data_IF_390371261916
#
_entry.id   IF_390371261916
#
_cell.length_a   1.000
_cell.length_b   1.000
_cell.length_c   1.000
_cell.angle_alpha   90.00
_cell.angle_beta   90.00
_cell.angle_gamma   90.00
#
_symmetry.space_group_name_H-M   'P 1'
#
loop_
_entity.id
_entity.type
_entity.pdbx_description
1 polymer ?
#
# COMPACT_ATOMS: atom_id res chain seq x y z
N UNK A 1 42.35 -35.44 60.51
CA UNK A 1 42.91 -33.98 61.15
C UNK A 1 42.16 -33.12 60.11
N UNK A 2 41.33 -31.89 60.40
CA UNK A 2 40.62 -31.99 61.17
C UNK A 2 39.23 -30.92 60.72
N UNK A 3 38.17 -31.54 60.16
CA UNK A 3 37.29 -30.49 61.38
C UNK A 3 36.80 -29.09 60.70
N UNK A 4 35.59 -28.64 60.55
CA UNK A 4 34.76 -27.98 60.56
C UNK A 4 33.22 -27.95 60.59
N UNK A 5 32.77 -28.04 61.49
CA UNK A 5 31.14 -28.48 62.00
C UNK A 5 30.24 -27.09 61.71
N UNK A 6 29.05 -27.37 61.41
CA UNK A 6 28.01 -26.45 62.21
C UNK A 6 27.77 -24.83 62.01
N UNK A 7 26.70 -24.57 61.09
CA UNK A 7 25.54 -23.64 61.06
C UNK A 7 25.55 -22.47 62.20
N UNK A 8 25.49 -21.33 61.44
CA UNK A 8 23.66 -21.01 61.24
C UNK A 8 23.26 -19.34 60.49
N UNK A 9 22.06 -19.93 60.03
CA UNK A 9 21.21 -18.50 59.75
C UNK A 9 21.18 -17.71 58.93
N UNK A 10 20.30 -17.32 58.31
CA UNK A 10 19.55 -15.83 57.71
C UNK A 10 20.18 -15.35 56.66
N UNK A 11 19.84 -14.94 55.20
CA UNK A 11 18.91 -13.82 55.22
C UNK A 11 17.85 -13.91 53.87
N UNK A 12 17.01 -13.67 54.00
CA UNK A 12 16.10 -13.68 53.21
C UNK A 12 15.99 -12.95 51.56
N UNK A 13 15.42 -13.76 50.51
CA UNK A 13 14.45 -12.62 50.00
C UNK A 13 13.54 -13.63 49.26
N UNK A 14 12.00 -12.95 49.76
CA UNK A 14 11.48 -13.56 49.00
C UNK A 14 10.93 -13.18 47.58
N UNK A 15 11.08 -14.31 46.90
CA UNK A 15 10.49 -14.34 45.43
C UNK A 15 8.82 -14.67 45.70
N UNK A 16 8.02 -13.82 45.33
CA UNK A 16 6.63 -13.83 45.32
C UNK A 16 5.97 -14.78 44.27
N UNK A 17 5.21 -16.22 44.69
CA UNK A 17 4.53 -17.22 44.22
C UNK A 17 3.82 -16.49 42.90
N UNK A 18 4.26 -16.42 42.11
CA UNK A 18 3.65 -15.91 40.68
C UNK A 18 2.24 -16.88 40.46
N UNK A 19 1.27 -16.31 40.67
CA UNK A 19 0.16 -17.22 40.56
C UNK A 19 0.06 -17.59 39.04
N UNK A 20 0.18 -19.03 38.65
CA UNK A 20 0.04 -18.58 36.95
C UNK A 20 -1.39 -19.43 36.85
N UNK A 21 -1.60 -18.53 35.60
CA UNK A 21 -3.33 -19.35 35.03
C UNK A 21 -3.03 -19.16 33.54
N UNK A 22 -4.01 -20.22 32.99
CA UNK A 22 -3.64 -20.79 31.59
C UNK A 22 -4.53 -19.66 30.67
N UNK A 23 -4.12 -19.63 30.15
CA UNK A 23 -5.12 -18.96 28.71
C UNK A 23 -5.56 -19.75 27.56
N UNK A 24 -6.69 -19.10 27.89
CA UNK A 24 -7.92 -19.93 26.76
C UNK A 24 -7.85 -19.75 25.21
N UNK A 25 -6.82 -19.03 25.07
CA UNK A 25 -6.92 -18.91 23.35
C UNK A 25 -5.33 -19.89 23.07
N UNK A 26 -3.98 -19.82 23.45
CA UNK A 26 -2.73 -20.40 23.41
C UNK A 26 -2.64 -21.59 24.53
N UNK A 27 -3.42 -21.80 25.24
CA UNK A 27 -3.40 -22.40 26.75
C UNK A 27 -1.86 -22.34 27.28
N UNK A 28 -0.89 -21.58 26.97
CA UNK A 28 0.01 -21.33 27.96
C UNK A 28 -0.65 -20.79 29.31
N UNK A 29 0.97 -21.26 30.05
CA UNK A 29 0.39 -20.88 31.78
C UNK A 29 1.12 -18.96 31.41
N UNK A 30 0.35 -18.10 32.34
CA UNK A 30 1.09 -16.96 31.87
C UNK A 30 0.51 -16.24 33.44
N UNK A 31 1.40 -15.51 33.60
CA UNK A 31 1.36 -14.86 35.20
C UNK A 31 0.41 -13.83 35.22
N UNK A 32 -0.54 -13.58 36.16
CA UNK A 32 -1.17 -13.21 36.27
C UNK A 32 -1.44 -11.14 35.83
N UNK A 33 -0.14 -10.59 36.01
CA UNK A 33 -0.07 -9.06 35.23
C UNK A 33 -0.11 -9.49 34.08
N UNK A 34 -0.03 -10.09 33.46
CA UNK A 34 0.05 -10.09 31.96
C UNK A 34 -0.95 -10.80 31.26
N UNK A 35 -2.23 -10.74 32.28
CA UNK A 35 -3.62 -12.16 32.05
C UNK A 35 -4.53 -10.63 32.33
N UNK A 36 -5.10 -11.11 30.91
CA UNK A 36 -7.04 -10.10 31.15
C UNK A 36 -7.74 -11.11 31.63
N UNK A 37 -8.77 -11.12 32.86
CA UNK A 37 -9.72 -11.45 33.14
C UNK A 37 -11.33 -10.86 32.26
N UNK A 38 -12.29 -11.66 31.70
CA UNK A 38 -13.03 -11.15 30.99
C UNK A 38 -13.98 -11.23 32.13
N UNK A 39 -14.47 -9.85 32.55
CA UNK A 39 -15.55 -9.64 33.89
C UNK A 39 -16.94 -10.61 33.98
N UNK A 40 -17.43 -11.26 32.50
CA UNK A 40 -18.83 -12.24 32.70
C UNK A 40 -18.50 -13.15 32.67
N UNK A 41 -17.81 -13.57 32.35
CA UNK A 41 -16.98 -15.19 32.15
C UNK A 41 -16.14 -15.93 32.57
N UNK A 42 -15.33 -14.93 33.50
CA UNK A 42 -14.10 -14.94 34.32
C UNK A 42 -13.12 -16.06 33.21
N UNK A 43 -13.22 -15.91 32.38
CA UNK A 43 -11.98 -16.59 31.48
C UNK A 43 -11.04 -15.51 31.00
N UNK A 44 -9.64 -16.57 31.13
CA UNK A 44 -8.41 -15.71 31.78
C UNK A 44 -7.89 -15.74 29.86
N UNK A 45 -7.12 -14.51 29.63
CA UNK A 45 -6.53 -14.43 28.11
C UNK A 45 -5.37 -13.91 28.42
N UNK A 46 -4.61 -14.40 27.92
CA UNK A 46 -2.74 -13.64 27.90
C UNK A 46 -3.25 -12.05 27.05
N UNK A 47 -2.56 -10.77 27.40
CA UNK A 47 -2.44 -10.16 26.95
C UNK A 47 -1.94 -9.69 25.10
N UNK A 48 -1.55 -10.77 24.95
CA UNK A 48 -0.53 -10.47 23.33
C UNK A 48 -2.08 -11.42 22.98
N UNK A 49 -3.05 -12.12 23.43
CA UNK A 49 -3.81 -13.40 22.31
C UNK A 49 -5.14 -12.18 22.74
N UNK A 50 -5.18 -11.20 23.71
CA UNK A 50 -6.24 -10.70 23.98
C UNK A 50 -6.10 -9.70 22.68
N UNK A 51 -5.15 -9.01 22.93
CA UNK A 51 -4.39 -7.89 22.22
C UNK A 51 -4.69 -7.86 20.55
N UNK A 52 -3.89 -9.76 19.95
CA UNK A 52 -4.44 -10.32 18.45
C UNK A 52 -5.89 -10.06 18.48
N UNK A 53 -6.17 -10.75 19.23
CA UNK A 53 -7.72 -11.12 18.87
C UNK A 53 -8.67 -9.64 18.76
N UNK A 54 -8.44 -8.75 19.22
CA UNK A 54 -9.43 -7.27 19.28
C UNK A 54 -9.04 -6.64 18.06
N UNK A 55 -7.10 -6.47 17.18
CA UNK A 55 -6.93 -5.96 16.37
C UNK A 55 -7.32 -6.78 15.23
N UNK A 56 -7.65 -8.02 14.99
CA UNK A 56 -8.09 -8.59 14.14
C UNK A 56 -9.30 -8.32 14.07
N UNK A 57 -10.08 -8.32 14.65
CA UNK A 57 -12.01 -8.32 14.46
C UNK A 57 -12.03 -6.43 14.37
N UNK A 58 -11.37 -5.50 14.23
CA UNK A 58 -11.46 -4.61 14.16
C UNK A 58 -10.88 -4.20 12.43
N UNK A 59 -9.67 -5.12 12.07
CA UNK A 59 -9.24 -5.10 10.89
C UNK A 59 -10.23 -5.76 10.00
N UNK A 60 -10.96 -6.18 10.36
CA UNK A 60 -12.61 -7.07 9.66
C UNK A 60 -13.89 -6.08 9.58
N UNK A 61 -13.85 -5.23 10.13
CA UNK A 61 -14.72 -4.07 10.52
C UNK A 61 -15.45 -4.48 11.63
N UNK A 62 -15.47 -4.99 12.46
CA UNK A 62 -16.28 -5.15 13.65
C UNK A 62 -15.92 -4.10 14.39
N UNK A 63 -17.27 -3.16 14.81
CA UNK A 63 -17.30 -2.26 16.42
C UNK A 63 -17.99 -2.25 16.76
N UNK A 64 -18.61 -3.95 17.03
CA UNK A 64 -19.10 -4.83 18.27
C UNK A 64 -18.11 -6.32 18.74
N UNK A 65 -16.82 -5.87 19.84
CA UNK A 65 -16.20 -6.85 19.91
C UNK A 65 -16.52 -7.74 20.64
N UNK A 66 -17.01 -9.13 20.35
CA UNK A 66 -17.44 -10.27 21.56
C UNK A 66 -16.48 -10.74 22.31
N UNK A 67 -16.69 -11.13 23.24
CA UNK A 67 -15.58 -11.87 23.65
C UNK A 67 -15.20 -13.46 22.99
N UNK A 68 -14.01 -13.72 23.06
CA UNK A 68 -13.40 -15.33 22.32
C UNK A 68 -13.90 -16.06 23.33
N UNK A 69 -14.38 -16.51 24.22
CA UNK A 69 -15.19 -17.51 24.65
C UNK A 69 -16.57 -17.18 24.95
N UNK A 70 -17.29 -15.79 24.83
CA UNK A 70 -18.72 -16.23 25.32
C UNK A 70 -18.81 -15.00 24.68
N UNK A 71 -20.04 -15.30 23.97
CA UNK A 71 -20.87 -13.92 23.24
C UNK A 71 -21.53 -12.33 23.95
N UNK A 72 -20.51 -12.31 25.00
CA UNK A 72 -20.88 -10.61 25.55
C UNK A 72 -19.91 -9.71 25.39
N UNK A 73 -20.44 -8.82 25.06
CA UNK A 73 -19.35 -7.63 24.24
C UNK A 73 -17.97 -7.47 25.35
N UNK A 74 -16.98 -7.26 24.94
CA UNK A 74 -16.01 -6.10 25.30
C UNK A 74 -16.35 -4.86 26.11
N UNK A 75 -15.57 -4.67 26.78
CA UNK A 75 -16.00 -3.14 27.45
C UNK A 75 -15.04 -2.20 26.38
N UNK A 76 -15.50 -1.01 25.94
CA UNK A 76 -14.47 0.23 25.58
C UNK A 76 -13.40 0.28 25.97
N UNK A 77 -13.33 0.04 27.84
CA UNK A 77 -11.74 0.51 28.23
C UNK A 77 -10.79 -0.39 28.08
N UNK A 78 -11.54 -1.29 27.97
CA UNK A 78 -10.43 -2.84 27.19
C UNK A 78 -10.02 -2.83 25.84
N UNK A 79 -10.77 -2.28 25.51
CA UNK A 79 -10.40 -1.98 23.72
C UNK A 79 -9.71 -0.75 23.36
N UNK A 80 -9.74 0.11 24.23
CA UNK A 80 -8.98 0.96 24.30
C UNK A 80 -7.56 1.13 24.54
N UNK A 81 -7.19 -0.05 25.96
CA UNK A 81 -6.11 -0.09 26.59
C UNK A 81 -5.09 -0.73 25.90
N UNK A 82 -5.84 -1.79 24.92
CA UNK A 82 -4.97 -2.35 23.81
C UNK A 82 -4.93 -2.00 22.76
N UNK A 83 -5.81 -0.85 22.36
CA UNK A 83 -5.40 0.48 21.34
C UNK A 83 -4.04 1.74 21.16
N UNK A 84 -3.78 1.77 22.68
CA UNK A 84 -2.78 3.03 23.00
C UNK A 84 -1.55 2.98 22.33
N UNK A 85 -1.07 1.57 22.34
CA UNK A 85 0.29 1.29 21.18
C UNK A 85 0.01 1.66 19.43
N UNK A 86 -1.10 1.49 19.05
CA UNK A 86 -1.88 1.68 17.34
C UNK A 86 -2.79 2.67 17.37
N UNK A 87 -2.49 4.31 17.10
CA UNK A 87 -2.80 5.31 17.19
C UNK A 87 -3.67 5.05 15.76
N UNK A 88 -3.08 4.89 14.57
CA UNK A 88 -4.03 4.48 13.19
C UNK A 88 -5.16 3.65 13.52
N UNK A 89 -5.31 2.65 14.43
CA UNK A 89 -6.16 1.54 14.70
C UNK A 89 -6.82 1.86 15.55
N UNK A 90 -6.59 2.63 16.37
CA UNK A 90 -7.98 3.27 17.47
C UNK A 90 -8.41 4.58 16.09
N UNK A 91 -8.03 5.16 15.33
CA UNK A 91 -8.52 6.08 14.37
C UNK A 91 -9.18 5.03 13.68
N UNK A 92 -9.10 4.10 12.53
CA UNK A 92 -10.44 3.41 12.47
C UNK A 92 -11.05 3.21 13.40
N UNK A 93 -11.14 2.14 14.56
CA UNK A 93 -12.23 1.96 15.60
C UNK A 93 -13.17 2.97 15.71
N UNK A 94 -12.80 4.42 15.79
CA UNK A 94 -13.45 5.46 16.17
C UNK A 94 -14.76 5.76 15.38
N UNK A 95 -13.81 5.84 13.69
CA UNK A 95 -14.89 5.48 12.48
C UNK A 95 -15.70 4.74 12.64
N UNK A 96 -15.19 3.29 12.34
CA UNK A 96 -16.19 1.95 12.84
C UNK A 96 -16.98 2.34 14.08
N UNK A 97 -16.84 2.66 14.86
CA UNK A 97 -18.15 3.28 15.66
C UNK A 97 -18.80 4.47 15.54
N UNK A 98 -18.30 5.27 15.14
CA UNK A 98 -19.20 6.55 13.89
C UNK A 98 -20.09 6.41 13.21
N UNK A 99 -19.47 5.78 12.09
CA UNK A 99 -20.04 4.81 11.86
C UNK A 99 -21.34 3.93 11.53
N UNK A 100 -20.87 3.23 12.34
CA UNK A 100 -22.37 2.38 13.15
C UNK A 100 -23.44 2.81 13.71
N UNK A 101 -22.58 4.16 14.89
CA UNK A 101 -23.82 5.06 15.13
C UNK A 101 -24.47 6.07 14.73
N UNK A 102 -24.06 6.37 13.22
CA UNK A 102 -24.87 7.41 12.41
C UNK A 102 -25.87 7.04 12.19
N UNK A 103 -26.42 8.11 12.76
CA UNK A 103 -27.57 9.01 12.66
C UNK A 103 -28.15 9.07 11.24
N UNK A 104 -28.92 8.74 10.37
CA UNK A 104 -28.91 8.44 8.74
C UNK A 104 -28.82 9.85 8.10
N UNK A 105 -28.69 10.75 8.45
CA UNK A 105 -28.65 12.57 8.25
C UNK A 105 -27.49 12.71 8.80
N UNK A 106 -26.14 12.22 9.14
CA UNK A 106 -25.17 12.91 8.67
C UNK A 106 -23.95 11.77 8.40
N UNK A 107 -23.45 12.84 7.10
CA UNK A 107 -22.58 12.05 6.05
C UNK A 107 -21.35 13.37 6.09
N UNK A 108 -20.08 12.40 5.98
CA UNK A 108 -18.83 13.42 5.43
C UNK A 108 -18.61 12.93 4.12
N UNK A 109 -17.90 14.47 3.79
CA UNK A 109 -17.87 15.03 2.27
C UNK A 109 -16.42 13.90 1.60
N UNK A 110 -17.07 13.08 0.39
CA UNK A 110 -15.76 12.51 0.05
C UNK A 110 -14.92 12.97 -0.54
N UNK A 111 -14.70 14.56 -0.40
CA UNK A 111 -13.03 15.43 -0.96
C UNK A 111 -12.47 16.06 0.08
N UNK A 112 -12.91 16.56 1.14
CA UNK A 112 -12.35 17.33 2.00
C UNK A 112 -12.43 17.04 3.30
N UNK A 113 -13.40 15.71 3.93
CA UNK A 113 -13.60 15.18 5.54
C UNK A 113 -14.41 16.25 6.02
N UNK A 114 -14.63 17.30 5.73
CA UNK A 114 -15.94 17.57 6.11
C UNK A 114 -17.39 17.15 6.87
N UNK A 115 -18.20 17.23 7.50
CA UNK A 115 -19.20 16.74 8.03
C UNK A 115 -20.50 17.45 7.77
N UNK A 116 -21.70 17.14 7.41
CA UNK A 116 -22.40 17.63 6.59
C UNK A 116 -23.33 16.87 7.18
N UNK A 117 -24.69 17.67 7.87
CA UNK A 117 -25.94 16.76 8.23
C UNK A 117 -27.06 17.33 7.36
N UNK A 118 -27.96 16.39 6.55
CA UNK A 118 -29.05 17.01 5.66
C UNK A 118 -30.49 16.84 6.46
N UNK A 119 -31.17 17.38 6.48
CA UNK A 119 -32.77 16.87 6.65
C UNK A 119 -33.23 15.69 6.34
N UNK A 120 -34.31 15.09 6.76
CA UNK A 120 -34.80 13.56 6.46
C UNK A 120 -35.59 14.21 4.96
N UNK A 121 -35.84 15.23 4.85
CA UNK A 121 -36.91 15.68 3.06
C UNK A 121 -35.82 16.43 2.14
N UNK A 122 -35.30 16.76 2.68
CA UNK A 122 -34.10 18.11 1.51
C UNK A 122 -33.11 16.92 0.52
N UNK A 123 -33.65 17.43 -0.58
CA UNK A 123 -32.91 17.03 -1.85
C UNK A 123 -31.71 16.38 -1.51
N UNK A 124 -31.11 15.25 -2.73
CA UNK A 124 -29.83 14.69 -2.20
C UNK A 124 -28.42 15.46 -2.41
N UNK A 125 -28.61 16.53 -3.07
CA UNK A 125 -28.10 17.02 -3.73
C UNK A 125 -27.27 17.94 -1.81
N UNK A 126 -25.32 17.64 -1.74
CA UNK A 126 -24.99 17.97 -0.93
C UNK A 126 -23.93 19.04 -1.77
N UNK A 127 -23.68 20.00 -1.32
CA UNK A 127 -22.51 20.92 -1.74
C UNK A 127 -22.18 21.23 0.03
N UNK A 128 -21.05 20.83 -0.38
CA UNK A 128 -19.66 21.08 0.68
C UNK A 128 -19.44 22.81 0.91
N UNK A 129 -19.17 23.26 1.84
CA UNK A 129 -19.24 24.47 2.39
C UNK A 129 -17.13 25.25 2.42
N UNK A 130 -16.53 23.50 2.69
CA UNK A 130 -15.24 23.95 2.64
C UNK A 130 -14.32 23.54 1.46
N UNK A 131 -15.12 22.76 0.25
CA UNK A 131 -14.54 22.69 -0.98
C UNK A 131 -15.34 22.82 -1.90
N UNK A 132 -16.63 23.27 -1.39
CA UNK A 132 -17.77 23.45 -3.09
C UNK A 132 -17.79 22.34 -3.92
N UNK A 133 -17.79 21.11 -3.05
CA UNK A 133 -17.91 20.05 -4.15
C UNK A 133 -19.68 19.84 -4.19
N UNK A 134 -20.15 19.10 -5.00
CA UNK A 134 -21.54 18.77 -4.83
C UNK A 134 -20.99 17.10 -5.28
N UNK A 135 -21.64 16.78 -4.07
CA UNK A 135 -22.25 15.31 -4.28
C UNK A 135 -23.69 14.85 -4.05
N UNK A 136 -23.66 13.76 -3.52
CA UNK A 136 -25.11 12.57 -3.81
C UNK A 136 -24.97 12.12 -2.17
N UNK A 137 -25.70 12.43 -1.29
CA UNK A 137 -25.54 12.35 0.14
C UNK A 137 -26.16 10.51 0.66
N UNK A 138 -27.15 10.23 -0.37
CA UNK A 138 -27.18 8.71 -0.63
C UNK A 138 -25.86 7.75 -1.03
N UNK A 139 -25.08 7.87 -1.85
CA UNK A 139 -24.28 7.20 -2.68
C UNK A 139 -22.69 7.72 -2.22
N UNK A 140 -22.39 8.67 -1.92
CA UNK A 140 -21.17 9.41 -2.21
C UNK A 140 -20.26 10.00 -3.15
N UNK A 141 -21.08 9.46 -4.35
CA UNK A 141 -20.82 10.03 -5.74
C UNK A 141 -20.95 11.37 -5.75
N UNK A 142 -20.27 12.30 -6.69
CA UNK A 142 -20.64 13.68 -7.48
C UNK A 142 -22.06 13.68 -7.81
N UNK A 143 -22.50 14.72 -7.54
CA UNK A 143 -23.88 15.03 -7.65
C UNK A 143 -24.17 15.11 -9.47
N UNK A 144 -25.22 13.82 -9.64
CA UNK A 144 -25.79 13.21 -10.79
C UNK A 144 -27.87 13.62 -10.77
N UNK A 145 -27.67 14.91 -11.46
CA UNK A 145 -28.93 15.62 -11.71
C UNK A 145 -30.21 14.66 -12.25
N UNK A 146 -30.01 13.71 -13.22
CA UNK A 146 -30.84 13.16 -14.00
C UNK A 146 -30.96 11.42 -14.20
N UNK A 147 -30.10 11.28 -13.31
CA UNK A 147 -29.61 9.74 -13.07
C UNK A 147 -30.46 9.03 -11.38
N UNK A 148 -30.83 7.98 -11.35
CA UNK A 148 -30.65 7.21 -10.29
C UNK A 148 -29.39 6.92 -9.58
N UNK A 149 -29.25 7.07 -7.97
CA UNK A 149 -28.18 6.12 -7.48
C UNK A 149 -27.39 4.75 -8.18
N UNK A 150 -28.94 4.04 -8.64
CA UNK A 150 -28.36 2.27 -9.00
C UNK A 150 -27.86 2.89 -10.82
N UNK A 151 -28.36 3.50 -11.34
CA UNK A 151 -27.98 3.82 -12.89
C UNK A 151 -26.78 4.75 -13.15
N UNK A 152 -26.29 5.48 -11.74
CA UNK A 152 -24.90 6.07 -11.83
C UNK A 152 -23.72 5.06 -11.40
N UNK A 153 -23.99 4.19 -10.50
CA UNK A 153 -23.16 2.99 -9.92
C UNK A 153 -23.04 2.51 -11.27
N UNK A 154 -23.77 1.93 -11.92
CA UNK A 154 -24.18 1.19 -12.91
C UNK A 154 -23.44 1.28 -14.09
N UNK A 155 -23.91 2.91 -14.53
CA UNK A 155 -22.90 3.54 -15.84
C UNK A 155 -21.88 3.30 -15.23
N UNK A 156 -20.83 3.67 -14.03
CA UNK A 156 -19.62 3.88 -13.84
C UNK A 156 -19.12 2.59 -14.01
N UNK A 157 -19.88 1.15 -13.89
CA UNK A 157 -19.17 -0.36 -13.43
C UNK A 157 -18.82 0.01 -15.03
N UNK A 158 -20.11 0.06 -16.05
CA UNK A 158 -20.26 -0.72 -17.52
C UNK A 158 -18.59 0.57 -18.28
N UNK A 159 -18.68 2.20 -17.88
CA UNK A 159 -17.26 2.47 -18.29
C UNK A 159 -15.60 2.06 -18.24
N UNK A 160 -16.31 1.28 -17.05
CA UNK A 160 -14.82 0.60 -16.36
C UNK A 160 -14.75 -0.98 -17.45
N UNK A 161 -15.61 -1.67 -17.39
CA UNK A 161 -15.64 -2.52 -17.96
C UNK A 161 -15.29 -2.04 -19.45
N UNK A 162 -15.50 -1.02 -20.24
CA UNK A 162 -15.69 -0.56 -21.50
C UNK A 162 -14.40 -0.11 -21.85
N UNK A 163 -13.34 0.30 -20.98
CA UNK A 163 -12.59 1.06 -20.44
C UNK A 163 -11.17 -0.17 -21.15
N UNK A 164 -11.94 -1.15 -20.48
CA UNK A 164 -10.90 -2.45 -20.64
C UNK A 164 -11.29 -3.42 -21.42
N UNK A 165 -11.73 -3.09 -22.31
CA UNK A 165 -12.75 -3.98 -22.93
C UNK A 165 -11.42 -3.38 -24.52
N UNK A 166 -11.20 -4.76 -25.16
CA UNK A 166 -10.43 -4.69 -26.30
C UNK A 166 -10.57 -5.18 -28.04
N UNK A 167 -11.65 -3.51 -28.25
CA UNK A 167 -11.88 -3.68 -29.84
C UNK A 167 -11.00 -3.16 -30.57
N UNK A 168 -10.78 -4.10 -31.78
CA UNK A 168 -9.65 -3.89 -32.78
C UNK A 168 -8.26 -4.43 -32.12
N UNK A 169 -8.35 -5.22 -31.07
CA UNK A 169 -6.66 -5.54 -29.90
C UNK A 169 -6.08 -4.33 -29.64
N UNK A 170 -7.09 -3.18 -29.75
CA UNK A 170 -6.17 -2.18 -29.03
C UNK A 170 -7.27 -1.84 -27.22
N UNK A 171 -7.13 -1.41 -26.46
CA UNK A 171 -7.66 -0.76 -25.12
C UNK A 171 -8.67 0.37 -25.72
N UNK A 172 -10.13 0.18 -25.42
CA UNK A 172 -10.79 1.46 -25.60
C UNK A 172 -10.24 2.94 -25.33
N UNK A 173 -9.90 3.01 -24.01
CA UNK A 173 -9.42 4.29 -23.09
C UNK A 173 -8.62 3.95 -21.82
N UNK A 174 -7.55 4.72 -22.02
CA UNK A 174 -6.05 4.43 -21.61
C UNK A 174 -6.10 5.87 -20.53
N UNK A 175 -6.26 5.74 -19.21
CA UNK A 175 -5.78 6.64 -18.34
C UNK A 175 -4.32 7.42 -18.26
N UNK A 176 -4.49 8.62 -18.25
CA UNK A 176 -3.15 9.44 -17.81
C UNK A 176 -2.43 9.02 -17.08
N UNK A 177 -1.06 8.72 -17.01
CA UNK A 177 -0.58 8.53 -15.88
C UNK A 177 -0.30 8.71 -15.05
N UNK A 178 -0.18 10.44 -15.30
CA UNK A 178 0.02 11.88 -14.43
C UNK A 178 -1.37 12.57 -13.76
N UNK A 179 -2.43 12.53 -14.44
CA UNK A 179 -3.49 13.02 -13.78
C UNK A 179 -4.95 12.21 -13.84
N UNK A 180 -5.03 10.82 -14.35
CA UNK A 180 -5.44 9.71 -14.08
C UNK A 180 -6.92 9.97 -15.09
N UNK A 181 -6.87 11.01 -15.45
CA UNK A 181 -7.63 10.93 -16.46
C UNK A 181 -8.11 10.43 -17.91
N UNK A 182 -9.17 9.20 -18.09
CA UNK A 182 -9.33 8.64 -19.29
C UNK A 182 -9.20 9.43 -20.74
N UNK A 183 -8.35 8.62 -21.70
CA UNK A 183 -8.87 9.26 -22.93
C UNK A 183 -8.54 8.41 -23.73
N UNK A 184 -9.73 8.17 -24.63
CA UNK A 184 -9.97 7.56 -25.93
C UNK A 184 -8.65 8.05 -26.83
N UNK A 185 -8.30 6.98 -27.59
CA UNK A 185 -7.73 7.35 -29.16
C UNK A 185 -8.85 7.10 -30.26
N UNK A 186 -8.95 8.21 -31.17
CA UNK A 186 -9.91 8.04 -32.22
C UNK A 186 -8.98 7.00 -32.89
N UNK A 187 -7.95 7.67 -33.60
CA UNK A 187 -7.30 7.10 -34.88
C UNK A 187 -5.30 7.44 -34.27
N UNK A 188 -4.75 6.93 -34.98
CA UNK A 188 -3.44 7.24 -35.23
C UNK A 188 -2.14 6.67 -34.52
N UNK A 189 -1.09 7.29 -33.99
CA UNK A 189 0.13 7.06 -33.16
C UNK A 189 -0.66 7.04 -31.20
N UNK A 190 0.51 5.79 -31.38
CA UNK A 190 0.35 5.19 -29.54
C UNK A 190 1.16 6.32 -29.07
N UNK A 191 1.79 7.12 -29.12
CA UNK A 191 2.49 8.39 -28.70
C UNK A 191 1.21 9.65 -28.60
N UNK A 192 0.36 9.93 -27.23
CA UNK A 192 -0.67 10.59 -26.87
C UNK A 192 -0.10 11.58 -25.80
N UNK A 193 -0.51 12.86 -26.01
CA UNK A 193 -0.14 13.65 -25.00
C UNK A 193 -1.54 14.40 -24.55
N UNK A 194 -1.57 14.17 -22.89
CA UNK A 194 -3.09 14.71 -22.06
C UNK A 194 -3.28 16.20 -22.12
N UNK A 195 -4.41 16.74 -22.82
CA UNK A 195 -4.89 17.81 -22.59
C UNK A 195 -5.01 18.32 -21.51
N UNK A 196 -5.37 17.68 -20.72
CA UNK A 196 -5.23 18.32 -19.18
C UNK A 196 -4.04 18.59 -18.60
N UNK A 197 -3.14 17.54 -18.63
CA UNK A 197 -1.42 17.96 -18.08
C UNK A 197 -0.21 18.19 -18.64
N UNK A 198 -0.94 18.03 -20.48
CA UNK A 198 0.23 17.93 -20.99
C UNK A 198 1.65 16.65 -21.23
N UNK A 199 0.94 15.96 -20.34
CA UNK A 199 2.22 14.52 -19.73
C UNK A 199 2.14 13.96 -21.14
N UNK A 200 3.49 13.18 -21.89
CA UNK A 200 3.11 12.39 -23.16
C UNK A 200 2.87 10.95 -22.64
N UNK A 201 2.38 10.21 -22.93
CA UNK A 201 2.32 8.96 -22.64
C UNK A 201 2.18 8.22 -24.05
N UNK A 202 2.46 6.56 -23.61
CA UNK A 202 2.03 5.59 -25.00
C UNK A 202 0.71 5.00 -24.34
N UNK A 203 -0.17 5.07 -25.52
CA UNK A 203 -1.57 4.48 -25.38
C UNK A 203 -1.50 3.21 -25.08
N UNK A 204 -0.74 2.06 -25.52
CA UNK A 204 -0.95 0.65 -25.40
C UNK A 204 -0.41 0.51 -23.77
N UNK A 205 1.05 0.88 -23.26
CA UNK A 205 1.06 0.44 -22.17
C UNK A 205 0.85 1.08 -20.84
N UNK A 206 0.62 2.61 -20.89
CA UNK A 206 -0.57 3.70 -20.44
C UNK A 206 1.05 4.33 -19.48
N UNK A 207 1.95 4.03 -19.99
CA UNK A 207 3.41 4.74 -19.25
C UNK A 207 3.67 6.02 -20.36
N UNK A 208 4.67 6.88 -19.11
CA UNK A 208 5.03 7.90 -19.34
C UNK A 208 6.47 7.77 -20.72
N UNK A 209 6.09 8.13 -21.07
CA UNK A 209 6.90 8.29 -22.71
C UNK A 209 8.29 9.04 -22.07
N UNK A 210 9.12 8.69 -21.60
CA UNK A 210 10.89 9.18 -21.30
C UNK A 210 11.61 8.71 -21.92
N UNK A 211 12.38 9.90 -22.64
CA UNK A 211 13.95 9.79 -23.87
C UNK A 211 14.54 10.11 -22.78
N UNK A 212 15.87 8.77 -22.37
CA UNK A 212 16.66 8.77 -22.06
C UNK A 212 18.33 8.27 -23.38
N UNK A 213 19.06 9.03 -23.30
CA UNK A 213 20.22 8.82 -23.95
C UNK A 213 20.81 7.28 -23.68
N UNK A 214 20.77 7.02 -22.36
CA UNK A 214 20.94 5.54 -21.83
C UNK A 214 20.67 4.49 -22.04
N UNK A 215 19.29 4.73 -21.63
CA UNK A 215 18.52 3.53 -21.27
C UNK A 215 17.68 2.80 -22.82
N UNK A 216 17.99 4.29 -23.59
CA UNK A 216 17.04 3.85 -25.18
C UNK A 216 15.35 4.76 -25.35
N UNK A 217 14.85 4.94 -26.21
CA UNK A 217 13.39 5.15 -26.57
C UNK A 217 12.64 4.44 -25.73
N UNK A 218 11.38 4.95 -25.92
CA UNK A 218 10.18 3.80 -25.40
C UNK A 218 9.97 3.07 -26.79
N UNK A 219 10.17 3.57 -28.07
CA UNK A 219 9.72 2.57 -28.92
C UNK A 219 10.74 1.86 -29.64
N UNK A 220 11.97 1.63 -28.69
CA UNK A 220 12.77 0.62 -29.19
C UNK A 220 12.54 -0.89 -28.52
N UNK A 221 13.11 -2.02 -29.04
CA UNK A 221 12.60 -3.40 -28.71
C UNK A 221 13.61 -3.70 -27.49
N UNK A 222 14.96 -3.45 -27.72
CA UNK A 222 15.27 -3.67 -26.80
C UNK A 222 15.56 -2.61 -25.45
N UNK A 223 15.18 -1.63 -25.59
CA UNK A 223 15.12 -0.47 -24.40
C UNK A 223 14.30 -0.57 -22.84
N UNK A 224 15.26 -0.92 -21.41
CA UNK A 224 14.76 -1.61 -20.70
C UNK A 224 13.06 -0.57 -20.48
N UNK A 225 13.13 0.20 -20.37
CA UNK A 225 11.95 1.58 -20.54
C UNK A 225 10.87 1.32 -21.51
N UNK A 226 11.80 0.84 -22.53
CA UNK A 226 10.72 0.49 -23.92
C UNK A 226 9.24 0.02 -23.49
N UNK A 227 8.44 0.37 -24.86
CA UNK A 227 6.99 -0.17 -24.42
C UNK A 227 7.32 -1.77 -23.89
N UNK A 228 6.74 -2.19 -23.64
CA UNK A 228 5.47 -3.98 -22.79
C UNK A 228 5.65 -4.58 -24.20
N UNK A 229 4.16 -4.16 -24.69
CA UNK A 229 3.60 -4.37 -26.05
C UNK A 229 4.57 -4.77 -27.31
N UNK A 230 5.81 -4.08 -27.49
CA UNK A 230 6.55 -4.30 -28.88
C UNK A 230 7.29 -5.13 -28.62
N UNK A 231 7.80 -5.99 -27.45
CA UNK A 231 8.87 -7.52 -27.66
C UNK A 231 7.80 -8.61 -26.65
N UNK A 232 8.00 -9.59 -26.86
CA UNK A 232 7.69 -10.79 -26.58
C UNK A 232 6.50 -10.57 -25.59
N UNK A 233 5.28 -9.42 -26.15
CA UNK A 233 3.76 -8.94 -25.27
C UNK A 233 3.51 -10.51 -24.24
N UNK A 234 3.46 -11.74 -24.50
CA UNK A 234 2.92 -12.50 -24.01
C UNK A 234 3.95 -13.40 -22.99
N UNK A 235 5.14 -13.10 -23.00
CA UNK A 235 6.61 -13.80 -22.03
C UNK A 235 7.18 -12.76 -21.35
N UNK A 236 6.55 -12.35 -20.22
CA UNK A 236 7.05 -10.73 -19.23
C UNK A 236 8.41 -11.59 -18.64
N UNK A 237 8.48 -12.33 -18.49
CA UNK A 237 9.77 -12.94 -17.79
C UNK A 237 10.68 -12.94 -18.62
N UNK A 238 11.12 -13.72 -19.69
CA UNK A 238 11.57 -13.94 -20.92
C UNK A 238 12.32 -12.16 -21.24
N UNK A 239 11.22 -11.41 -21.50
CA UNK A 239 11.11 -9.56 -22.08
C UNK A 239 12.19 -9.14 -20.87
N UNK A 240 11.93 -9.42 -19.62
CA UNK A 240 13.12 -8.72 -18.41
C UNK A 240 13.81 -8.95 -18.43
N UNK A 241 14.18 -10.67 -18.62
CA UNK A 241 15.37 -11.11 -18.54
C UNK A 241 16.69 -10.50 -19.73
N UNK A 242 15.94 -10.19 -21.09
CA UNK A 242 16.48 -10.10 -21.98
C UNK A 242 16.87 -8.71 -21.89
N UNK A 243 15.99 -7.92 -21.57
CA UNK A 243 16.32 -5.81 -21.39
C UNK A 243 17.08 -6.10 -20.53
N UNK A 244 16.81 -6.98 -19.50
CA UNK A 244 17.68 -6.76 -18.12
C UNK A 244 19.63 -6.88 -18.35
N UNK A 245 19.84 -7.87 -19.41
CA UNK A 245 21.03 -8.35 -19.87
C UNK A 245 21.79 -7.31 -20.27
N UNK A 246 21.01 -6.98 -21.45
CA UNK A 246 21.45 -6.01 -22.48
C UNK A 246 21.87 -4.59 -21.65
N UNK A 247 21.01 -4.22 -20.29
CA UNK A 247 21.37 -3.28 -19.78
C UNK A 247 22.77 -3.04 -18.68
N UNK A 248 22.76 -4.45 -18.01
CA UNK A 248 24.05 -5.19 -17.60
C UNK A 248 25.15 -5.01 -18.77
N UNK A 249 24.88 -5.16 -19.72
CA UNK A 249 26.22 -5.15 -20.77
C UNK A 249 26.62 -3.84 -20.96
N UNK A 250 25.78 -2.62 -21.26
CA UNK A 250 26.15 -1.23 -21.20
C UNK A 250 26.57 -0.68 -20.28
N UNK A 251 25.80 -0.93 -18.74
CA UNK A 251 26.26 -0.47 -17.82
C UNK A 251 28.08 -0.76 -17.00
N UNK A 252 28.79 -2.39 -17.62
CA UNK A 252 29.74 -2.93 -17.65
C UNK A 252 30.71 -2.76 -18.62
N UNK A 253 30.20 -2.37 -19.42
CA UNK A 253 30.89 -1.59 -20.82
C UNK A 253 31.49 -0.02 -20.76
N UNK A 254 30.72 0.32 -19.92
CA UNK A 254 31.13 1.99 -20.03
C UNK A 254 32.96 2.09 -19.28
N UNK A 255 32.54 1.36 -18.05
CA UNK A 255 33.74 1.64 -16.86
C UNK A 255 34.66 0.42 -17.44
N UNK A 256 34.84 -0.80 -18.02
CA UNK A 256 35.63 -1.46 -18.80
C UNK A 256 36.38 -0.84 -19.73
N UNK A 257 35.44 -0.01 -20.62
CA UNK A 257 36.07 0.85 -21.78
C UNK A 257 37.20 1.96 -21.30
N UNK A 258 36.31 2.44 -20.27
CA UNK A 258 37.42 3.40 -19.04
C UNK A 258 38.83 3.21 -18.75
N UNK A 259 38.52 1.84 -18.01
CA UNK A 259 39.77 0.99 -17.58
C UNK A 259 41.10 1.30 -18.69
N UNK A 260 40.03 0.07 -19.77
CA UNK A 260 41.16 -0.31 -21.03
C UNK A 260 41.84 1.23 -21.59
N UNK A 261 41.01 2.39 -21.95
CA UNK A 261 41.96 3.40 -22.01
C UNK A 261 42.50 4.33 -21.08
N UNK A 262 42.68 4.11 -19.50
CA UNK A 262 43.40 4.46 -18.47
C UNK A 262 44.89 3.43 -18.66
N UNK A 263 44.88 2.51 -18.71
CA UNK A 263 45.55 1.72 -18.58
C UNK A 263 46.41 1.76 -20.28
N UNK A 264 46.21 1.16 -20.95
CA UNK A 264 46.85 1.00 -22.41
C UNK A 264 47.19 2.65 -22.86
N UNK A 265 46.78 3.89 -22.62
CA UNK A 265 47.07 5.02 -23.16
C UNK A 265 48.69 5.29 -22.87
N UNK A 266 49.06 5.33 -21.04
CA UNK A 266 50.12 5.21 -20.87
C UNK A 266 51.06 4.59 -21.31
N UNK A 267 51.02 2.77 -21.16
CA UNK A 267 52.03 1.65 -21.99
C UNK A 267 52.23 2.00 -23.31
N UNK A 268 51.46 2.20 -23.85
CA UNK A 268 51.51 2.66 -25.29
C UNK A 268 52.50 4.01 -25.32
N UNK A 269 52.02 5.43 -24.65
CA UNK A 269 53.13 6.23 -24.21
C UNK A 269 54.78 6.23 -23.54
N UNK A 270 54.88 5.00 -22.83
CA UNK A 270 55.77 4.63 -22.33
C UNK A 270 56.66 3.85 -23.72
N UNK A 271 56.08 3.05 -24.15
CA UNK A 271 56.35 2.01 -25.55
C UNK A 271 57.04 2.83 -26.27
N UNK A 272 56.00 3.80 -26.85
CA UNK A 272 56.21 4.63 -27.91
C UNK A 272 57.98 5.59 -27.55
N UNK A 273 57.90 6.75 -26.21
CA UNK A 273 58.89 6.92 -25.63
C UNK A 273 60.32 6.13 -26.06
N UNK A 274 60.44 4.39 -25.42
CA UNK A 274 61.37 3.72 -25.31
C UNK A 274 62.05 3.34 -26.88
N UNK A 275 60.98 3.34 -27.77
CA UNK A 275 60.97 3.11 -29.12
C UNK A 275 61.95 4.14 -29.87
N UNK A 276 61.58 5.95 -29.10
CA UNK A 276 62.22 6.57 -29.35
C UNK A 276 63.70 6.79 -28.87
N UNK A 277 63.90 6.75 -27.92
CA UNK A 277 65.40 6.62 -27.17
C UNK A 277 66.42 5.60 -27.70
N UNK A 278 65.77 4.47 -28.26
CA UNK A 278 66.68 3.17 -28.93
C UNK A 278 66.91 3.77 -30.10
N UNK A 279 66.40 5.10 -30.73
CA UNK A 279 66.92 5.43 -32.11
C UNK A 279 67.82 6.34 -32.05
N UNK A 280 68.07 7.19 -30.90
CA UNK A 280 68.59 8.40 -30.87
C UNK A 280 69.67 8.23 -29.74
#
# INVERSE_FOLDING_TARGET
MESVGEDPNLHANRSNSDVLSACSICLESVPKHRASTHEKCATMFCDSCLGAYIRLQITQGKWKLECANCNSLLTLDVIQRFLQEYPLLQEHFARLVTDARKDPLVKTCPNCCGRHRVKKDKTKRVTCEQCHFDWCFSCHAPWHKAMSCKDFKRGSKLFKEWTKDKTEGAINAQPCPKCRVFIQRLDGCDQMSCPRCRTTFCYLCGERIVYSKLLGGHWSIYSVLGCRYIYKPDRPVQRKVIRGFLLSMVITSLPILATIFVVVSPAYGVHQLHKYIRKH
#
